data_IF_314252920274
#
_entry.id   IF_314252920274
#
_cell.length_a   1.000
_cell.length_b   1.000
_cell.length_c   1.000
_cell.angle_alpha   90.00
_cell.angle_beta   90.00
_cell.angle_gamma   90.00
#
_symmetry.space_group_name_H-M   'P 1'
#
loop_
_entity.id
_entity.type
_entity.pdbx_description
1 polymer ?
#
# COMPACT_ATOMS: atom_id res chain seq x y z
N UNK A 1 10.64 -14.91 7.18
CA UNK A 1 10.16 -13.76 6.36
C UNK A 1 11.53 -12.37 7.27
N UNK A 2 11.80 -11.49 6.40
CA UNK A 2 13.18 -10.41 6.34
C UNK A 2 12.05 -9.01 6.73
N UNK A 3 12.49 -8.38 7.34
CA UNK A 3 11.57 -6.74 7.16
C UNK A 3 12.59 -6.14 5.73
N UNK A 4 14.01 -6.59 5.01
CA UNK A 4 14.50 -6.00 3.71
C UNK A 4 13.65 -6.10 3.03
N UNK A 5 13.05 -7.77 2.83
CA UNK A 5 12.02 -8.36 1.87
C UNK A 5 10.38 -8.07 1.93
N UNK A 6 10.61 -7.69 3.41
CA UNK A 6 8.56 -6.66 2.75
C UNK A 6 8.88 -5.23 2.70
N UNK A 7 10.02 -4.46 2.94
CA UNK A 7 10.14 -3.05 2.50
C UNK A 7 10.79 -3.45 1.17
N UNK A 8 11.28 -4.59 0.37
CA UNK A 8 11.53 -4.64 -0.83
C UNK A 8 10.58 -4.71 -1.90
N UNK A 9 9.24 -5.26 -1.32
CA UNK A 9 7.72 -5.67 -1.62
C UNK A 9 7.10 -4.71 -2.03
N UNK A 10 6.96 -3.64 -0.80
CA UNK A 10 6.19 -2.53 -0.71
C UNK A 10 6.77 -1.63 -1.68
N UNK A 11 7.97 -1.29 -1.60
CA UNK A 11 9.15 -0.69 -3.20
C UNK A 11 8.29 -0.91 -4.08
N UNK A 12 8.30 -1.95 -4.44
CA UNK A 12 7.87 -2.84 -5.68
C UNK A 12 6.12 -2.12 -6.19
N UNK A 13 5.39 -2.15 -5.18
CA UNK A 13 3.78 -2.15 -4.75
C UNK A 13 3.69 -0.34 -4.91
N UNK A 14 4.42 0.51 -4.39
CA UNK A 14 4.67 1.73 -4.71
C UNK A 14 4.75 2.12 -6.02
N UNK A 15 5.79 1.40 -6.80
CA UNK A 15 6.50 1.58 -8.16
C UNK A 15 5.20 0.99 -9.10
N UNK A 16 4.36 0.02 -8.86
CA UNK A 16 3.18 -0.59 -9.51
C UNK A 16 2.59 0.58 -10.03
N UNK A 17 1.58 1.02 -8.37
CA UNK A 17 0.71 1.98 -7.73
C UNK A 17 1.11 3.16 -9.00
N UNK A 18 2.29 3.85 -8.96
CA UNK A 18 2.65 5.17 -9.91
C UNK A 18 2.59 4.76 -11.13
N UNK A 19 2.57 3.42 -11.78
CA UNK A 19 2.86 3.12 -13.49
C UNK A 19 0.90 2.96 -13.20
N UNK A 20 0.29 2.52 -12.48
CA UNK A 20 -1.68 2.88 -13.16
C UNK A 20 -2.00 3.94 -13.11
N UNK A 21 -1.19 5.03 -12.10
CA UNK A 21 -1.81 6.24 -12.30
C UNK A 21 -1.05 7.01 -13.14
N UNK A 22 -0.12 7.10 -13.54
CA UNK A 22 0.52 7.63 -15.04
C UNK A 22 -0.23 6.95 -16.56
N UNK A 23 -0.67 5.84 -16.26
CA UNK A 23 -1.25 5.21 -17.21
C UNK A 23 -2.59 5.82 -17.60
N UNK A 24 -3.15 5.74 -15.98
CA UNK A 24 -4.78 6.73 -16.58
C UNK A 24 -4.52 8.11 -16.88
N UNK A 25 -3.56 8.88 -16.35
CA UNK A 25 -3.63 10.10 -16.77
C UNK A 25 -3.18 10.36 -18.30
N UNK A 26 -1.98 9.49 -18.60
CA UNK A 26 -1.93 9.39 -20.36
C UNK A 26 -3.33 8.93 -20.97
N UNK A 27 -4.06 8.62 -20.31
CA UNK A 27 -5.37 7.64 -20.81
C UNK A 27 -6.49 8.73 -21.38
N UNK A 28 -6.92 8.43 -22.55
CA UNK A 28 -7.99 9.52 -23.39
C UNK A 28 -9.61 9.05 -23.25
N UNK A 29 -9.71 7.70 -23.00
CA UNK A 29 -10.63 6.51 -22.50
C UNK A 29 -11.15 6.63 -21.15
N UNK A 30 -12.10 7.71 -20.79
CA UNK A 30 -12.26 8.08 -19.27
C UNK A 30 -12.77 6.37 -19.00
N UNK A 31 -13.09 5.44 -19.26
CA UNK A 31 -13.62 4.62 -18.52
C UNK A 31 -12.34 3.78 -18.39
N UNK A 32 -11.48 3.68 -19.10
CA UNK A 32 -10.37 3.01 -18.99
C UNK A 32 -9.37 3.42 -18.25
N UNK A 33 -9.54 5.16 -18.04
CA UNK A 33 -9.02 5.75 -16.77
C UNK A 33 -9.22 5.27 -15.59
N UNK A 34 -10.50 5.35 -15.45
CA UNK A 34 -11.32 5.28 -14.50
C UNK A 34 -10.96 3.57 -13.52
N UNK A 35 -10.91 2.62 -14.68
CA UNK A 35 -10.70 1.19 -14.30
C UNK A 35 -8.82 1.06 -13.74
N UNK A 36 -8.31 2.12 -14.36
CA UNK A 36 -6.13 2.07 -13.72
C UNK A 36 -6.72 2.84 -12.52
N UNK A 37 -7.32 3.73 -12.21
CA UNK A 37 -7.52 4.16 -10.78
C UNK A 37 -8.10 3.56 -9.63
N UNK A 38 -9.15 2.85 -9.98
CA UNK A 38 -9.80 2.06 -9.29
C UNK A 38 -8.70 0.44 -9.22
N UNK A 39 -7.92 0.48 -9.83
CA UNK A 39 -6.61 -0.54 -9.26
C UNK A 39 -5.88 -0.10 -8.46
N UNK A 40 -5.55 1.23 -9.11
CA UNK A 40 -4.07 1.94 -8.21
C UNK A 40 -4.91 1.95 -6.39
N UNK A 41 -5.95 2.24 -6.64
CA UNK A 41 -7.12 2.64 -5.90
C UNK A 41 -6.92 1.53 -4.54
N UNK A 42 -7.22 -0.14 -5.25
CA UNK A 42 -7.34 -0.99 -4.54
C UNK A 42 -5.74 -1.44 -4.27
N UNK A 43 -5.21 -1.64 -4.67
CA UNK A 43 -3.55 -1.33 -4.48
C UNK A 43 -2.70 -0.80 -3.42
N UNK A 44 -3.23 0.53 -3.17
CA UNK A 44 -2.86 1.52 -2.49
C UNK A 44 -4.06 0.80 -0.94
N UNK A 45 -5.01 0.86 -1.04
CA UNK A 45 -5.34 0.09 0.37
C UNK A 45 -4.82 -1.33 0.88
N UNK A 46 -4.39 -1.88 -0.34
CA UNK A 46 -4.19 -3.50 0.20
C UNK A 46 -2.44 -3.07 0.98
N UNK A 47 -1.84 -1.88 0.58
CA UNK A 47 -0.20 -2.01 0.54
C UNK A 47 -0.26 -1.35 2.00
N UNK A 48 -0.81 -0.76 2.21
CA UNK A 48 -1.37 0.48 4.01
C UNK A 48 -1.63 -0.49 4.42
N UNK A 49 -2.43 -1.40 4.50
CA UNK A 49 -2.74 -2.64 5.03
C UNK A 49 -1.81 -3.42 5.77
N UNK A 50 -0.82 -3.94 4.80
CA UNK A 50 0.30 -4.68 4.83
C UNK A 50 1.50 -3.97 5.55
N UNK A 51 1.79 -2.28 5.32
CA UNK A 51 2.39 -1.75 6.32
C UNK A 51 2.51 -1.52 7.45
N UNK A 52 0.74 -1.34 7.94
CA UNK A 52 0.08 -1.77 9.17
C UNK A 52 0.94 -2.61 9.91
N UNK A 53 0.82 -4.23 9.13
CA UNK A 53 0.52 -4.96 9.76
C UNK A 53 2.09 -5.35 10.16
N UNK A 54 3.05 -4.85 9.46
CA UNK A 54 4.17 -5.14 9.37
C UNK A 54 5.06 -4.01 10.59
N UNK A 55 4.64 -2.68 10.64
CA UNK A 55 4.34 -1.71 11.82
C UNK A 55 4.00 -2.62 13.18
N UNK A 56 3.11 -3.16 13.03
CA UNK A 56 2.24 -3.63 14.49
C UNK A 56 3.18 -4.69 14.93
N UNK A 57 3.55 -5.77 13.75
CA UNK A 57 4.48 -6.93 14.41
C UNK A 57 5.75 -6.50 14.90
N UNK A 58 6.52 -5.26 14.63
CA UNK A 58 7.56 -4.51 15.23
C UNK A 58 7.86 -3.56 15.87
N UNK A 59 6.47 -3.23 16.56
CA UNK A 59 5.97 -2.57 17.96
C UNK A 59 6.22 -3.54 19.18
N UNK A 60 7.03 -3.19 19.92
CA UNK A 60 7.21 -3.99 21.41
C UNK A 60 5.79 -3.80 21.65
N UNK A 61 5.62 -5.19 22.45
CA UNK A 61 4.20 -5.75 22.84
C UNK A 61 3.62 -4.35 23.87
N UNK A 62 4.84 -3.69 24.41
CA UNK A 62 4.25 -2.55 25.80
C UNK A 62 3.75 -1.87 24.91
N UNK A 63 3.82 -1.33 24.01
CA UNK A 63 3.48 -0.14 23.05
C UNK A 63 2.08 -0.04 22.52
N UNK A 64 1.46 -1.53 22.07
CA UNK A 64 0.08 -2.27 21.70
C UNK A 64 -0.97 -1.80 22.66
N UNK A 65 -0.75 -2.07 24.33
CA UNK A 65 -1.70 -2.24 25.06
C UNK A 65 -1.83 -0.46 25.83
N UNK A 66 -1.04 0.59 25.61
CA UNK A 66 -1.18 1.86 25.96
C UNK A 66 -2.57 2.30 24.54
N UNK A 67 -2.15 1.85 23.46
CA UNK A 67 -3.38 1.96 22.64
C UNK A 67 -4.33 1.92 22.94
N UNK A 68 -4.69 0.78 23.09
CA UNK A 68 -5.98 -0.14 23.81
C UNK A 68 -6.55 0.52 25.08
N UNK A 69 -5.97 0.95 25.44
CA UNK A 69 -6.34 1.70 26.95
C UNK A 69 -6.62 3.21 27.04
N UNK A 70 -6.71 3.84 26.29
CA UNK A 70 -7.11 5.32 25.69
C UNK A 70 -8.31 5.13 24.71
#
# INVERSE_FOLDING_TARGET
MSVKSELKSATRQCAFINRLVKEAEACTDSDRAGLLYGMAKVESGNLSKSLRTLLARKRPAHQLNQARAA
#
